data_IF_022309895826
#
_entry.id   IF_022309895826
#
_cell.length_a   1.000
_cell.length_b   1.000
_cell.length_c   1.000
_cell.angle_alpha   90.00
_cell.angle_beta   90.00
_cell.angle_gamma   90.00
#
_symmetry.space_group_name_H-M   'P 1'
#
loop_
_entity.id
_entity.type
_entity.pdbx_description
1 polymer ?
#
# COMPACT_ATOMS: atom_id res chain seq x y z
N UNK A 1 -30.92 -10.89 4.87
CA UNK A 1 -29.71 -10.88 4.84
C UNK A 1 -29.23 -9.37 5.72
N UNK A 2 -28.32 -10.12 6.63
CA UNK A 2 -28.49 -8.64 8.02
C UNK A 2 -26.80 -7.90 7.79
N UNK A 3 -27.08 -6.83 8.37
CA UNK A 3 -26.47 -5.64 8.25
C UNK A 3 -24.42 -5.53 8.41
N UNK A 4 -24.21 -6.97 8.49
CA UNK A 4 -22.64 -6.70 8.66
C UNK A 4 -22.09 -7.36 7.44
N UNK A 5 -22.03 -6.97 6.04
CA UNK A 5 -22.01 -8.10 4.96
C UNK A 5 -21.59 -6.91 3.71
N UNK A 6 -21.74 -6.11 4.16
CA UNK A 6 -21.23 -4.58 3.30
C UNK A 6 -20.00 -4.74 3.14
N UNK A 7 -19.24 -4.20 4.49
CA UNK A 7 -17.30 -4.20 4.43
C UNK A 7 -16.79 -5.22 3.49
N UNK A 8 -17.71 -6.11 2.73
CA UNK A 8 -16.52 -7.39 1.99
C UNK A 8 -17.00 -7.11 0.65
N UNK A 9 -17.93 -6.66 0.33
CA UNK A 9 -18.92 -6.81 -0.89
C UNK A 9 -18.43 -5.67 -2.23
N UNK A 10 -17.96 -4.58 -1.77
CA UNK A 10 -17.39 -3.57 -2.49
C UNK A 10 -16.49 -3.83 -3.32
N UNK A 11 -15.77 -5.03 -3.35
CA UNK A 11 -14.75 -5.50 -4.83
C UNK A 11 -15.24 -5.68 -5.81
N UNK A 12 -16.58 -5.92 -6.10
CA UNK A 12 -17.09 -6.72 -7.38
C UNK A 12 -18.55 -5.93 -7.87
N UNK A 13 -18.24 -5.21 -9.16
CA UNK A 13 -18.96 -4.97 -10.15
C UNK A 13 -18.37 -3.80 -11.16
N UNK A 14 -18.64 -4.54 -12.13
CA UNK A 14 -18.08 -3.45 -13.71
C UNK A 14 -19.10 -3.20 -14.14
N UNK A 15 -19.80 -2.27 -15.28
CA UNK A 15 -20.81 -2.07 -16.22
C UNK A 15 -20.37 -0.66 -16.83
N UNK A 16 -20.93 -0.66 -18.03
CA UNK A 16 -19.89 0.07 -19.20
C UNK A 16 -21.02 1.58 -19.26
N UNK A 17 -20.08 2.80 -20.10
CA UNK A 17 -20.12 3.33 -21.03
C UNK A 17 -20.55 5.36 -20.87
N UNK A 18 -18.83 5.54 -21.36
CA UNK A 18 -19.26 6.99 -21.67
C UNK A 18 -20.05 8.28 -21.76
N UNK A 19 -19.69 9.12 -20.84
CA UNK A 19 -20.17 10.30 -20.74
C UNK A 19 -19.49 11.07 -19.91
N UNK A 20 -17.79 11.61 -20.14
CA UNK A 20 -17.09 12.50 -19.27
C UNK A 20 -17.14 13.62 -19.42
N UNK A 21 -17.97 14.90 -19.20
CA UNK A 21 -17.47 15.96 -19.31
C UNK A 21 -18.80 17.30 -18.52
N UNK A 22 -19.59 16.67 -18.52
CA UNK A 22 -21.15 17.73 -18.27
C UNK A 22 -22.01 17.13 -16.61
N UNK A 23 -21.82 16.14 -16.15
CA UNK A 23 -22.16 15.92 -15.32
C UNK A 23 -21.50 16.20 -13.51
N UNK A 24 -20.19 16.74 -13.74
CA UNK A 24 -19.67 17.74 -12.84
C UNK A 24 -20.44 19.05 -12.94
N UNK A 25 -21.78 19.39 -13.16
CA UNK A 25 -22.48 20.40 -13.13
C UNK A 25 -23.06 20.51 -10.84
N UNK A 26 -22.48 21.44 -10.72
CA UNK A 26 -22.99 21.69 -9.00
C UNK A 26 -22.30 20.70 -7.67
N UNK A 27 -21.11 20.58 -7.64
CA UNK A 27 -20.40 20.60 -6.61
C UNK A 27 -20.60 22.00 -6.07
N UNK A 28 -21.02 22.21 -5.22
CA UNK A 28 -21.87 23.24 -4.42
C UNK A 28 -20.44 23.89 -3.43
N UNK A 29 -19.63 23.04 -3.34
CA UNK A 29 -17.97 23.61 -3.35
C UNK A 29 -17.19 24.79 -3.09
N UNK A 30 -17.55 25.13 -4.42
CA UNK A 30 -16.66 26.49 -5.24
C UNK A 30 -17.38 27.80 -4.10
N UNK A 31 -18.44 27.65 -4.68
CA UNK A 31 -19.58 28.81 -3.95
C UNK A 31 -19.46 28.99 -2.04
N UNK A 32 -19.03 27.62 -1.48
CA UNK A 32 -19.21 27.65 -0.11
C UNK A 32 -17.89 28.31 0.35
N UNK A 33 -16.77 27.72 -0.04
CA UNK A 33 -15.67 27.97 0.39
C UNK A 33 -14.77 29.45 0.74
N UNK A 34 -15.71 30.19 -1.25
CA UNK A 34 -15.26 31.83 -1.36
C UNK A 34 -15.89 32.84 -0.03
N UNK A 35 -16.41 32.10 1.23
CA UNK A 35 -16.93 33.18 2.16
C UNK A 35 -16.86 32.79 3.27
N UNK A 36 -15.71 32.44 3.42
CA UNK A 36 -15.18 32.25 4.63
C UNK A 36 -13.78 33.08 5.21
N UNK A 37 -13.62 33.89 5.94
CA UNK A 37 -12.31 34.88 6.17
C UNK A 37 -11.69 33.42 6.84
N UNK A 38 -10.32 33.68 6.62
CA UNK A 38 -9.33 32.50 7.83
C UNK A 38 -8.05 33.70 7.79
N UNK A 39 -7.59 33.56 9.15
CA UNK A 39 -6.67 33.77 9.73
C UNK A 39 -5.72 32.30 9.71
N UNK A 40 -4.17 32.67 9.09
CA UNK A 40 -2.86 32.40 9.12
C UNK A 40 -2.50 31.52 9.82
N UNK A 41 -1.59 30.17 9.79
CA UNK A 41 -1.25 29.90 11.00
C UNK A 41 0.03 28.48 10.48
N UNK A 42 1.51 28.40 10.24
CA UNK A 42 2.26 27.90 9.94
C UNK A 42 3.45 27.34 8.98
N UNK A 43 4.52 27.25 9.49
CA UNK A 43 5.60 27.77 8.52
C UNK A 43 5.18 26.22 7.08
N UNK A 44 4.63 25.60 7.08
CA UNK A 44 4.47 24.08 5.99
C UNK A 44 3.54 25.06 4.95
N UNK A 45 2.77 26.14 5.83
CA UNK A 45 1.94 26.59 4.42
C UNK A 45 2.64 27.59 3.36
N UNK A 46 3.81 28.12 4.17
CA UNK A 46 4.79 29.08 3.13
C UNK A 46 5.16 28.23 2.16
N UNK A 47 5.70 26.75 2.42
CA UNK A 47 6.39 26.14 1.70
C UNK A 47 5.10 25.73 0.22
N UNK A 48 4.21 25.54 0.94
CA UNK A 48 3.25 24.90 0.15
C UNK A 48 3.00 26.54 -1.05
N UNK A 49 2.79 27.15 -0.44
CA UNK A 49 2.31 28.59 -1.41
C UNK A 49 3.66 28.62 -2.64
N UNK A 50 4.75 28.51 -1.69
CA UNK A 50 6.05 29.11 -2.73
C UNK A 50 6.18 28.01 -3.91
N UNK A 51 5.95 27.05 -3.60
CA UNK A 51 5.66 26.10 -4.83
C UNK A 51 4.88 25.99 -5.80
N UNK A 52 3.52 26.36 -5.31
CA UNK A 52 2.36 26.87 -6.05
C UNK A 52 2.92 28.11 -7.15
N UNK A 53 3.11 28.92 -6.38
CA UNK A 53 4.10 30.11 -7.11
C UNK A 53 5.12 30.10 -8.55
N UNK A 54 5.69 29.45 -7.73
CA UNK A 54 7.20 29.16 -8.82
C UNK A 54 6.98 28.45 -9.73
N UNK A 55 5.77 27.17 -9.62
CA UNK A 55 5.67 26.28 -10.95
C UNK A 55 4.23 27.55 -11.42
N UNK A 56 3.75 28.57 -11.16
CA UNK A 56 2.98 29.20 -11.74
C UNK A 56 3.61 30.28 -12.87
N UNK A 57 4.36 30.64 -12.21
CA UNK A 57 5.38 31.31 -13.03
C UNK A 57 6.51 31.06 -14.06
N UNK A 58 6.83 29.47 -14.07
CA UNK A 58 7.59 28.78 -15.02
C UNK A 58 6.61 28.41 -15.99
N UNK A 59 5.77 27.51 -15.73
CA UNK A 59 4.92 26.73 -16.47
C UNK A 59 4.38 28.34 -17.34
N UNK A 60 4.03 29.41 -17.27
CA UNK A 60 3.66 30.46 -17.71
C UNK A 60 4.48 31.02 -18.83
N UNK A 61 5.83 30.86 -18.74
CA UNK A 61 6.69 31.49 -19.21
C UNK A 61 7.09 30.26 -20.23
N UNK A 62 7.08 29.16 -19.86
CA UNK A 62 7.02 27.86 -20.66
C UNK A 62 5.90 27.86 -21.73
N UNK A 63 4.60 27.82 -21.36
CA UNK A 63 3.72 27.86 -22.35
C UNK A 63 3.89 29.27 -22.93
N UNK A 64 4.08 30.39 -22.65
CA UNK A 64 4.57 31.43 -23.41
C UNK A 64 5.60 31.41 -24.73
N UNK A 65 6.55 30.51 -24.22
CA UNK A 65 7.08 30.37 -25.50
C UNK A 65 7.10 29.47 -26.16
N UNK A 66 6.43 27.89 -25.76
CA UNK A 66 5.88 26.74 -27.05
C UNK A 66 4.27 27.33 -27.53
N UNK A 67 3.65 28.28 -27.26
CA UNK A 67 2.32 28.55 -27.71
C UNK A 67 2.23 29.39 -28.66
N UNK A 68 3.33 29.93 -29.08
CA UNK A 68 3.41 31.03 -30.33
C UNK A 68 3.92 30.28 -31.66
N UNK A 69 4.05 29.09 -31.33
CA UNK A 69 5.04 28.03 -32.92
C UNK A 69 4.38 26.97 -33.00
N UNK A 70 3.76 26.48 -34.34
CA UNK A 70 2.90 25.91 -35.54
C UNK A 70 3.96 24.55 -35.38
N UNK A 71 4.13 23.87 -34.72
CA UNK A 71 4.86 22.55 -34.83
C UNK A 71 4.00 21.44 -33.78
N UNK A 72 3.72 20.31 -34.07
CA UNK A 72 3.03 19.74 -33.60
C UNK A 72 3.14 19.47 -31.50
N UNK A 73 4.40 19.18 -31.91
CA UNK A 73 5.12 19.08 -30.79
C UNK A 73 5.37 20.59 -29.62
N UNK A 74 4.75 21.85 -30.38
CA UNK A 74 4.77 22.94 -29.50
C UNK A 74 3.31 22.53 -29.13
N UNK A 75 2.39 22.36 -29.62
CA UNK A 75 0.91 22.00 -29.09
C UNK A 75 0.60 21.23 -28.29
N UNK A 76 1.53 20.29 -28.57
CA UNK A 76 1.51 18.81 -26.99
C UNK A 76 1.97 19.52 -25.70
N UNK A 77 2.88 20.71 -26.06
CA UNK A 77 3.80 21.14 -24.41
C UNK A 77 2.37 22.55 -23.93
N UNK A 78 2.10 23.24 -25.24
CA UNK A 78 0.93 24.14 -24.41
C UNK A 78 -0.33 23.50 -23.61
N UNK A 79 -1.35 22.08 -24.70
CA UNK A 79 -1.71 21.69 -23.71
C UNK A 79 -1.42 20.91 -22.18
N UNK A 80 -0.48 20.70 -21.98
CA UNK A 80 0.67 20.31 -20.85
C UNK A 80 0.53 21.62 -19.66
N UNK A 81 1.11 22.27 -20.51
CA UNK A 81 1.34 23.48 -20.04
C UNK A 81 -0.23 24.27 -19.33
N UNK A 82 -1.06 24.41 -20.07
CA UNK A 82 -2.47 24.51 -20.17
C UNK A 82 -3.79 23.44 -18.58
N UNK A 83 -2.68 22.39 -18.76
CA UNK A 83 -3.89 21.33 -17.98
C UNK A 83 -2.83 21.68 -16.70
N UNK A 84 -1.58 22.22 -16.33
CA UNK A 84 -0.98 22.06 -14.93
C UNK A 84 -1.41 23.81 -14.32
N UNK A 85 -1.43 24.84 -15.25
CA UNK A 85 -2.22 25.70 -14.89
C UNK A 85 -3.66 25.88 -14.46
N UNK A 86 -4.29 25.16 -15.15
CA UNK A 86 -5.35 25.24 -14.51
C UNK A 86 -6.18 24.45 -13.74
N UNK A 87 -5.12 23.72 -12.79
CA UNK A 87 -5.12 22.63 -11.56
C UNK A 87 -4.55 23.61 -10.63
N UNK A 88 -3.58 24.51 -10.82
CA UNK A 88 -2.46 24.68 -9.79
C UNK A 88 -3.79 25.65 -8.68
N UNK A 89 -4.60 26.65 -9.10
CA UNK A 89 -5.07 27.28 -8.11
C UNK A 89 -6.44 26.32 -7.33
N UNK A 90 -7.06 25.58 -8.21
CA UNK A 90 -8.06 24.68 -7.33
C UNK A 90 -7.14 23.65 -6.33
N UNK A 91 -6.16 23.44 -6.58
CA UNK A 91 -5.61 22.33 -6.48
C UNK A 91 -4.90 22.60 -4.35
N UNK A 92 -4.36 24.25 -4.62
CA UNK A 92 -4.12 24.87 -3.61
C UNK A 92 -5.31 25.13 -2.71
N UNK A 93 -6.18 25.86 -3.07
CA UNK A 93 -7.50 25.57 -2.12
C UNK A 93 -7.82 24.59 -1.82
N UNK A 94 -7.69 23.57 -2.47
CA UNK A 94 -8.54 22.20 -1.53
C UNK A 94 -7.29 21.67 -1.00
N UNK A 95 -6.19 21.71 -0.98
CA UNK A 95 -5.19 21.27 -0.18
C UNK A 95 -5.01 22.34 1.25
N UNK A 96 -5.66 23.58 0.66
CA UNK A 96 -5.38 24.57 2.25
C UNK A 96 -6.33 23.57 3.32
N UNK A 97 -7.70 22.95 2.87
CA UNK A 97 -8.61 22.79 3.48
C UNK A 97 -7.89 21.57 4.59
N UNK A 98 -7.92 20.59 3.83
CA UNK A 98 -6.91 18.98 3.96
C UNK A 98 -6.06 20.07 5.02
N UNK A 99 -4.53 20.43 4.85
CA UNK A 99 -3.69 20.81 5.74
C UNK A 99 -4.06 21.29 7.08
N UNK A 100 -5.26 22.34 7.06
CA UNK A 100 -5.77 23.32 8.60
C UNK A 100 -6.44 22.29 9.15
N UNK A 101 -6.95 20.46 8.65
CA UNK A 101 -7.54 19.69 9.23
C UNK A 101 -6.74 19.12 9.84
N UNK A 102 -5.79 18.41 8.58
CA UNK A 102 -5.51 17.31 9.10
C UNK A 102 -4.88 16.68 10.70
N UNK A 103 -4.71 17.49 11.64
CA UNK A 103 -4.50 17.52 13.04
C UNK A 103 -5.33 16.99 13.82
N UNK A 104 -6.27 17.12 13.40
CA UNK A 104 -7.74 16.30 14.02
C UNK A 104 -7.61 15.40 13.99
N UNK A 105 -6.84 14.60 13.18
CA UNK A 105 -6.60 13.21 12.76
C UNK A 105 -5.56 12.56 13.33
N UNK A 106 -4.81 13.23 13.90
CA UNK A 106 -3.70 12.85 14.23
C UNK A 106 -3.77 11.72 15.85
N UNK A 107 -3.38 10.59 15.85
CA UNK A 107 -3.18 9.66 17.09
C UNK A 107 -2.74 10.31 18.17
N UNK A 108 -2.19 11.17 17.95
CA UNK A 108 -1.50 12.38 19.60
C UNK A 108 -0.63 13.20 18.86
N UNK A 109 -0.76 14.64 19.57
CA UNK A 109 0.32 15.73 19.51
C UNK A 109 1.48 15.28 19.03
N UNK A 110 2.15 13.81 19.58
CA UNK A 110 3.59 13.57 19.55
C UNK A 110 3.57 12.25 17.97
N UNK A 111 2.08 12.14 17.78
CA UNK A 111 2.19 11.03 16.80
C UNK A 111 1.67 11.41 15.79
N UNK A 112 2.26 12.67 14.50
CA UNK A 112 1.55 13.31 13.69
C UNK A 112 1.59 12.24 12.49
N UNK A 113 0.63 11.69 12.14
CA UNK A 113 0.61 10.66 10.83
C UNK A 113 -0.87 9.93 10.53
N UNK A 114 -1.51 10.72 9.61
CA UNK A 114 -2.83 9.89 8.89
C UNK A 114 -2.84 10.64 7.62
N UNK A 115 -3.63 9.85 7.28
CA UNK A 115 -4.38 9.55 5.54
C UNK A 115 -4.58 11.00 4.75
N UNK A 116 -4.36 11.95 5.81
CA UNK A 116 -4.91 13.71 5.21
C UNK A 116 -3.20 14.28 5.07
N UNK A 117 -2.26 13.51 6.12
CA UNK A 117 -1.06 13.85 5.72
C UNK A 117 -0.59 12.96 4.61
N UNK A 118 -0.82 12.32 4.24
CA UNK A 118 -0.18 11.03 3.12
C UNK A 118 -0.73 11.69 2.31
N UNK A 119 -2.28 12.53 1.61
CA UNK A 119 -2.37 12.79 0.91
C UNK A 119 -1.68 14.19 0.31
N UNK A 120 -1.34 14.84 1.66
CA UNK A 120 -0.34 16.32 0.98
C UNK A 120 0.77 16.25 1.26
N UNK A 121 1.55 15.18 1.32
CA UNK A 121 2.77 14.34 1.16
C UNK A 121 2.70 14.27 -0.30
N UNK A 122 1.75 13.21 -1.08
CA UNK A 122 1.93 13.03 -2.47
C UNK A 122 1.26 14.08 -3.15
N UNK A 123 0.94 14.65 -2.60
CA UNK A 123 0.66 16.17 -3.66
C UNK A 123 1.98 17.29 -3.65
N UNK A 124 2.37 17.52 -2.60
CA UNK A 124 3.76 18.01 -2.54
C UNK A 124 4.60 17.13 -3.60
N UNK A 125 4.78 16.35 -3.24
CA UNK A 125 5.89 14.65 -4.18
C UNK A 125 5.66 15.54 -5.29
N UNK A 126 4.73 15.29 -6.39
CA UNK A 126 4.04 15.99 -7.59
C UNK A 126 4.53 17.12 -7.81
N UNK A 127 4.13 17.93 -7.10
CA UNK A 127 3.99 19.42 -7.40
C UNK A 127 5.71 19.57 -7.30
N UNK A 128 6.71 19.29 -6.81
CA UNK A 128 7.98 18.71 -6.54
C UNK A 128 8.30 18.46 -7.56
N UNK A 129 8.32 17.71 -8.50
CA UNK A 129 8.75 17.23 -9.54
C UNK A 129 8.21 17.71 -10.75
N UNK A 130 6.93 18.67 -10.76
CA UNK A 130 6.35 19.21 -11.66
C UNK A 130 7.57 20.46 -12.14
N UNK A 131 7.60 21.30 -11.02
CA UNK A 131 8.67 21.80 -10.63
C UNK A 131 10.03 21.80 -11.65
N UNK A 132 10.59 20.66 -10.72
CA UNK A 132 11.91 20.60 -11.55
C UNK A 132 11.69 19.87 -13.28
N UNK A 133 10.81 19.48 -13.59
CA UNK A 133 10.55 19.64 -15.01
C UNK A 133 10.51 20.82 -15.61
N UNK A 134 9.33 21.53 -15.33
CA UNK A 134 9.73 22.79 -15.47
C UNK A 134 10.59 23.80 -15.65
N UNK A 135 11.44 23.76 -14.99
CA UNK A 135 12.63 24.59 -14.55
C UNK A 135 14.02 23.50 -15.65
N UNK A 136 13.61 22.44 -15.96
CA UNK A 136 14.49 21.70 -16.95
C UNK A 136 14.17 21.98 -18.25
N UNK A 137 12.66 22.23 -18.20
CA UNK A 137 12.18 23.00 -20.25
C UNK A 137 12.59 23.95 -20.09
N UNK A 138 12.42 25.13 -19.27
CA UNK A 138 13.39 26.57 -18.85
C UNK A 138 14.47 26.26 -19.37
N UNK A 139 15.38 25.47 -18.96
CA UNK A 139 16.37 25.56 -19.01
C UNK A 139 17.17 24.68 -20.36
N UNK A 140 16.10 23.81 -20.68
CA UNK A 140 17.04 23.39 -21.89
C UNK A 140 16.24 23.37 -23.40
N UNK A 141 14.85 24.28 -23.47
CA UNK A 141 14.24 24.57 -24.26
C UNK A 141 14.36 25.21 -25.96
N UNK A 142 15.73 26.34 -25.61
CA UNK A 142 16.32 26.73 -26.80
C UNK A 142 17.60 26.20 -27.43
N UNK A 143 17.63 24.52 -26.43
CA UNK A 143 19.22 23.85 -26.48
C UNK A 143 19.28 22.98 -28.04
N UNK A 144 20.42 22.85 -28.88
CA UNK A 144 20.21 22.14 -30.07
C UNK A 144 19.67 20.85 -29.93
N UNK A 145 20.16 20.38 -28.98
CA UNK A 145 19.93 18.41 -28.30
C UNK A 145 19.06 18.33 -27.52
N UNK A 146 17.80 19.52 -27.55
CA UNK A 146 16.10 19.66 -26.67
C UNK A 146 15.62 18.36 -26.54
N UNK A 147 15.46 17.13 -25.92
CA UNK A 147 15.03 16.07 -26.08
C UNK A 147 13.15 16.31 -26.05
N UNK A 148 12.96 17.09 -27.10
CA UNK A 148 11.44 17.31 -26.87
C UNK A 148 10.52 16.13 -26.91
N UNK A 149 10.53 15.58 -27.37
CA UNK A 149 9.65 14.29 -26.95
C UNK A 149 9.48 13.41 -25.43
N UNK A 150 10.81 13.31 -25.66
CA UNK A 150 11.21 12.65 -24.43
C UNK A 150 10.41 13.66 -22.84
N UNK A 151 11.01 14.62 -22.98
CA UNK A 151 10.67 15.88 -21.79
C UNK A 151 8.99 16.03 -22.33
N UNK A 152 8.60 15.99 -23.12
CA UNK A 152 6.89 16.37 -23.75
C UNK A 152 6.17 14.97 -22.95
N UNK A 153 7.05 13.97 -22.79
CA UNK A 153 6.11 12.67 -22.60
C UNK A 153 6.17 12.67 -20.90
N UNK A 154 7.44 12.84 -20.15
CA UNK A 154 7.59 13.77 -19.29
C UNK A 154 6.07 14.44 -18.27
N UNK A 155 6.48 15.59 -18.70
CA UNK A 155 5.69 16.63 -18.25
C UNK A 155 3.90 16.13 -18.94
N UNK A 156 3.12 15.76 -19.64
CA UNK A 156 2.01 15.84 -19.71
C UNK A 156 1.78 14.01 -18.97
N UNK A 157 2.27 13.08 -18.58
CA UNK A 157 2.52 12.31 -17.96
C UNK A 157 2.47 13.04 -16.10
N UNK A 158 2.90 14.10 -15.83
CA UNK A 158 2.77 14.88 -15.01
C UNK A 158 1.15 15.89 -14.63
N UNK A 159 1.14 16.18 -15.86
CA UNK A 159 0.06 16.66 -15.74
C UNK A 159 -0.81 16.12 -15.45
N UNK A 160 -1.30 14.83 -16.44
CA UNK A 160 -2.37 13.84 -15.81
C UNK A 160 -2.14 13.73 -14.66
N UNK A 161 -1.60 13.84 -14.08
CA UNK A 161 -1.15 12.96 -12.19
C UNK A 161 -1.73 14.51 -11.61
N UNK A 162 -1.39 15.56 -11.86
CA UNK A 162 -1.69 17.00 -11.14
C UNK A 162 -3.15 16.56 -11.18
N UNK A 163 -3.64 16.40 -12.01
CA UNK A 163 -5.67 16.43 -12.55
C UNK A 163 -6.03 15.39 -11.91
N UNK A 164 -5.62 14.11 -11.85
CA UNK A 164 -6.11 13.25 -10.61
C UNK A 164 -6.07 13.83 -9.16
N UNK A 165 -4.49 14.38 -8.69
CA UNK A 165 -4.87 14.83 -7.82
C UNK A 165 -5.83 15.65 -6.83
N UNK A 166 -5.87 16.56 -8.24
CA UNK A 166 -7.05 17.50 -7.68
C UNK A 166 -8.29 16.82 -7.11
N UNK A 167 -8.83 15.91 -7.88
CA UNK A 167 -9.86 15.21 -8.02
C UNK A 167 -9.47 14.19 -6.76
N UNK A 168 -8.69 13.54 -6.31
CA UNK A 168 -8.26 12.58 -4.90
C UNK A 168 -8.62 13.84 -3.59
N UNK A 169 -8.03 14.92 -4.26
CA UNK A 169 -7.70 16.24 -3.01
C UNK A 169 -9.58 16.58 -2.67
N UNK A 170 -10.44 16.59 -3.53
CA UNK A 170 -11.83 17.20 -3.66
C UNK A 170 -12.57 15.50 -2.78
N UNK A 171 -12.15 14.81 -2.95
CA UNK A 171 -13.32 13.05 -2.55
C UNK A 171 -12.69 13.79 -0.98
N UNK A 172 -11.65 13.50 -1.00
CA UNK A 172 -11.28 13.44 0.89
C UNK A 172 -11.57 14.93 1.46
N UNK A 173 -11.62 15.97 1.37
CA UNK A 173 -12.33 17.11 1.70
C UNK A 173 -14.03 16.54 1.56
N UNK A 174 -14.49 15.38 1.09
CA UNK A 174 -15.97 15.27 1.06
C UNK A 174 -15.50 14.13 2.59
N UNK A 175 -14.75 13.45 2.53
CA UNK A 175 -14.94 12.42 3.65
C UNK A 175 -14.38 13.12 4.82
N UNK A 176 -13.47 14.09 5.12
CA UNK A 176 -13.14 14.92 5.91
C UNK A 176 -14.35 16.00 6.47
N UNK A 177 -15.50 16.16 5.61
CA UNK A 177 -16.84 17.00 6.13
C UNK A 177 -17.49 15.88 6.51
N UNK A 178 -17.42 14.77 6.38
CA UNK A 178 -18.46 13.84 6.78
C UNK A 178 -17.89 13.24 8.18
N UNK A 179 -16.61 13.17 8.16
CA UNK A 179 -15.98 12.08 9.26
C UNK A 179 -16.17 12.89 10.79
N UNK A 180 -15.96 12.20 11.34
CA UNK A 180 -16.24 12.89 13.23
C UNK A 180 -14.43 12.85 13.14
N UNK A 181 -14.12 14.12 14.43
CA UNK A 181 -12.70 13.88 14.00
C UNK A 181 -12.38 12.47 15.20
N UNK A 182 -10.84 12.69 14.93
CA UNK A 182 -10.18 11.38 15.35
C UNK A 182 -11.00 10.11 14.65
N UNK A 183 -11.67 10.02 14.12
CA UNK A 183 -12.19 9.35 12.51
C UNK A 183 -11.94 9.40 11.30
N UNK A 184 -10.81 8.47 10.70
CA UNK A 184 -10.71 8.39 9.14
C UNK A 184 -11.68 8.15 8.52
N UNK A 185 -12.76 7.38 8.50
CA UNK A 185 -13.59 6.95 8.09
C UNK A 185 -15.28 7.61 8.81
N UNK A 186 -15.94 8.36 7.45
CA UNK A 186 -17.46 8.62 8.05
C UNK A 186 -18.15 7.69 8.44
N UNK A 187 -18.89 7.69 9.37
CA UNK A 187 -20.00 6.38 9.76
C UNK A 187 -20.90 6.08 8.52
N UNK A 188 -21.07 4.83 7.80
CA UNK A 188 -21.45 4.30 6.67
C UNK A 188 -22.76 5.23 6.22
N UNK A 189 -23.52 5.25 7.43
CA UNK A 189 -24.83 5.98 6.93
C UNK A 189 -25.03 7.20 6.42
N UNK A 190 -23.45 8.16 6.66
CA UNK A 190 -23.59 9.57 6.15
C UNK A 190 -23.18 9.36 4.75
N UNK A 191 -22.48 8.25 3.94
CA UNK A 191 -21.40 8.49 2.66
C UNK A 191 -22.58 8.11 1.60
N UNK A 192 -22.94 9.70 0.86
CA UNK A 192 -23.64 9.35 -0.63
C UNK A 192 -22.61 8.28 -1.17
N UNK A 193 -23.35 6.85 -1.60
CA UNK A 193 -23.73 6.08 -2.56
C UNK A 193 -22.25 6.13 -3.63
N UNK A 194 -23.11 7.51 -4.31
CA UNK A 194 -22.77 8.25 -5.57
C UNK A 194 -20.83 8.59 -5.54
N UNK A 195 -20.73 8.93 -4.12
CA UNK A 195 -18.82 9.55 -3.56
C UNK A 195 -18.27 8.41 -4.14
N UNK A 196 -18.67 7.03 -3.61
CA UNK A 196 -17.86 5.84 -3.85
C UNK A 196 -17.79 5.12 -5.52
N UNK A 197 -18.88 5.23 -5.89
CA UNK A 197 -19.04 5.14 -7.50
C UNK A 197 -18.53 5.78 -8.17
N UNK A 198 -18.18 7.08 -8.12
CA UNK A 198 -17.74 8.40 -8.75
C UNK A 198 -16.20 8.05 -8.21
N UNK A 199 -15.48 7.88 -7.23
CA UNK A 199 -14.37 8.11 -6.98
C UNK A 199 -13.73 6.60 -7.51
N UNK A 200 -14.12 5.03 -7.93
CA UNK A 200 -14.05 4.30 -8.77
C UNK A 200 -14.13 4.42 -10.49
N UNK A 201 -14.62 5.92 -11.12
CA UNK A 201 -14.85 6.21 -11.91
C UNK A 201 -13.22 6.80 -12.33
N UNK A 202 -12.32 7.66 -11.08
CA UNK A 202 -11.18 8.12 -11.77
C UNK A 202 -10.25 7.15 -12.40
N UNK A 203 -9.57 7.80 -13.57
CA UNK A 203 -8.61 7.01 -13.91
C UNK A 203 -7.64 7.03 -13.31
N UNK A 204 -6.85 5.64 -13.57
CA UNK A 204 -5.41 5.97 -12.82
C UNK A 204 -4.54 5.55 -13.34
N UNK A 205 -4.63 5.27 -14.85
CA UNK A 205 -3.50 4.95 -15.70
C UNK A 205 -2.07 5.80 -15.60
N UNK A 206 -2.39 6.93 -15.45
CA UNK A 206 -1.07 7.82 -15.00
C UNK A 206 -0.66 7.94 -14.23
N UNK A 207 -1.16 7.25 -13.35
CA UNK A 207 -0.35 6.73 -12.10
C UNK A 207 1.00 5.50 -12.29
N UNK A 208 0.35 4.60 -12.98
CA UNK A 208 0.81 3.50 -13.53
C UNK A 208 2.23 3.37 -14.76
N UNK A 209 2.15 4.66 -15.23
CA UNK A 209 2.81 5.44 -16.45
C UNK A 209 4.20 5.16 -15.65
N UNK A 210 5.14 6.13 -16.88
CA UNK A 210 6.29 7.02 -16.18
C UNK A 210 6.92 7.96 -15.18
N UNK A 211 5.10 8.08 -14.52
CA UNK A 211 5.52 8.76 -13.16
C UNK A 211 4.66 7.39 -12.10
N UNK A 212 5.08 6.35 -12.17
CA UNK A 212 4.83 5.17 -11.55
C UNK A 212 6.04 5.53 -10.15
N UNK A 213 5.44 5.31 -8.88
CA UNK A 213 6.02 5.52 -8.22
C UNK A 213 6.57 6.68 -7.59
N UNK A 214 6.64 7.94 -8.11
CA UNK A 214 6.71 8.99 -7.54
C UNK A 214 7.00 9.72 -6.66
N UNK A 215 5.91 8.96 -5.71
CA UNK A 215 5.79 9.82 -4.23
C UNK A 215 7.14 9.05 -3.49
N UNK A 216 7.41 7.30 -3.76
CA UNK A 216 8.23 6.56 -2.88
C UNK A 216 9.64 6.81 -3.40
N UNK A 217 10.91 7.06 -2.06
CA UNK A 217 12.06 6.55 -2.50
C UNK A 217 12.32 5.98 -3.52
N UNK A 218 13.69 6.67 -4.07
CA UNK A 218 14.58 5.84 -4.74
C UNK A 218 14.58 4.49 -4.84
N UNK A 219 14.90 3.92 -3.42
CA UNK A 219 15.10 2.26 -3.35
C UNK A 219 13.65 1.35 -3.45
N UNK A 220 12.76 2.21 -3.09
CA UNK A 220 11.46 1.78 -3.50
C UNK A 220 11.01 1.55 -4.90
N UNK A 221 11.29 2.80 -5.83
CA UNK A 221 10.71 3.05 -7.12
C UNK A 221 11.37 2.10 -8.05
N UNK A 222 12.46 1.21 -8.06
CA UNK A 222 12.52 0.13 -9.13
C UNK A 222 12.51 -0.37 -8.73
N UNK A 223 11.88 -1.53 -7.27
CA UNK A 223 11.04 -2.74 -7.17
C UNK A 223 9.89 -2.75 -7.28
N UNK A 224 9.32 -1.57 -7.03
CA UNK A 224 7.60 -1.14 -7.42
C UNK A 224 7.76 -1.57 -9.08
N UNK A 225 8.66 -0.60 -9.88
CA UNK A 225 8.47 -1.22 -11.40
C UNK A 225 8.89 -2.31 -11.94
N UNK A 226 9.63 -2.97 -11.16
CA UNK A 226 9.73 -4.64 -11.54
C UNK A 226 8.98 -5.46 -11.40
N UNK A 227 8.15 -4.90 -10.05
CA UNK A 227 6.89 -5.68 -9.64
C UNK A 227 5.76 -5.43 -10.47
N UNK A 228 5.57 -3.77 -11.28
CA UNK A 228 4.41 -3.71 -11.76
C UNK A 228 4.91 -4.67 -13.26
N UNK A 229 6.35 -4.41 -13.95
CA UNK A 229 6.65 -5.10 -15.21
C UNK A 229 6.32 -6.65 -15.17
N UNK A 230 6.61 -7.52 -13.93
CA UNK A 230 6.04 -8.64 -13.91
C UNK A 230 4.36 -9.24 -13.45
N UNK A 231 3.57 -8.17 -12.61
CA UNK A 231 2.26 -8.50 -12.82
C UNK A 231 1.60 -7.83 -14.72
N UNK A 232 2.18 -6.60 -15.12
CA UNK A 232 1.61 -6.73 -16.68
C UNK A 232 2.04 -7.74 -17.33
N UNK A 233 3.08 -8.48 -17.34
CA UNK A 233 3.86 -9.56 -18.41
C UNK A 233 2.87 -10.84 -17.92
N UNK A 234 2.50 -11.13 -16.47
CA UNK A 234 2.09 -12.54 -15.67
C UNK A 234 0.57 -12.22 -16.61
N UNK A 235 -0.28 -11.16 -16.29
CA UNK A 235 -1.24 -10.74 -17.04
C UNK A 235 -1.82 -11.47 -18.32
N UNK A 236 -0.35 -11.34 -19.16
CA UNK A 236 -1.02 -11.62 -20.62
C UNK A 236 -1.05 -13.72 -20.89
N UNK A 237 0.10 -13.91 -20.31
CA UNK A 237 -0.12 -15.13 -19.83
C UNK A 237 -1.32 -15.36 -19.26
N UNK A 238 -1.66 -15.19 -17.92
CA UNK A 238 -2.96 -15.81 -17.38
C UNK A 238 -4.07 -15.75 -17.69
N UNK A 239 -4.31 -15.56 -18.54
CA UNK A 239 -5.40 -15.20 -19.91
C UNK A 239 -5.67 -16.25 -20.56
N UNK A 240 -4.61 -16.91 -20.59
CA UNK A 240 -3.95 -17.63 -22.51
C UNK A 240 -3.47 -19.06 -22.03
N UNK A 241 -3.05 -19.50 -20.65
CA UNK A 241 -3.11 -21.19 -20.44
C UNK A 241 -3.60 -21.48 -18.95
N UNK A 242 -4.11 -22.61 -19.11
CA UNK A 242 -4.25 -23.26 -17.81
C UNK A 242 -3.39 -23.70 -16.51
N UNK A 243 -2.05 -23.69 -17.39
CA UNK A 243 -1.11 -24.59 -16.09
C UNK A 243 -0.13 -23.05 -15.51
N UNK A 244 -0.57 -23.38 -14.36
CA UNK A 244 0.83 -22.39 -13.70
C UNK A 244 2.12 -21.85 -14.27
N UNK A 245 2.72 -23.10 -14.35
CA UNK A 245 4.10 -23.21 -15.18
C UNK A 245 4.34 -22.30 -16.30
N UNK A 246 3.48 -22.87 -17.17
CA UNK A 246 3.25 -21.77 -18.40
C UNK A 246 3.09 -20.94 -18.69
N UNK A 247 1.88 -20.10 -17.33
CA UNK A 247 1.93 -18.99 -17.49
C UNK A 247 3.05 -18.02 -16.87
N UNK A 248 3.75 -18.75 -16.20
CA UNK A 248 4.99 -17.75 -15.68
C UNK A 248 6.21 -17.69 -16.15
N UNK A 249 6.79 -19.02 -17.22
CA UNK A 249 7.48 -18.97 -18.39
C UNK A 249 7.19 -17.90 -19.55
N UNK A 250 5.59 -17.80 -19.63
CA UNK A 250 5.23 -16.65 -20.87
C UNK A 250 5.36 -15.46 -20.29
N UNK A 251 5.64 -14.95 -19.26
CA UNK A 251 5.53 -14.16 -18.81
C UNK A 251 6.94 -13.67 -18.46
N UNK A 252 8.08 -13.74 -18.55
CA UNK A 252 9.23 -13.33 -18.59
C UNK A 252 9.29 -13.02 -20.20
N UNK A 253 9.23 -13.78 -20.88
CA UNK A 253 9.42 -13.22 -22.46
C UNK A 253 8.52 -12.40 -22.91
N UNK A 254 6.93 -11.73 -22.43
CA UNK A 254 6.34 -11.00 -22.51
C UNK A 254 6.83 -9.66 -21.77
N UNK A 255 7.95 -9.23 -20.82
CA UNK A 255 8.48 -8.56 -19.84
C UNK A 255 8.59 -7.65 -20.51
N UNK A 256 9.70 -7.62 -21.58
CA UNK A 256 10.61 -6.53 -22.26
C UNK A 256 9.35 -5.08 -22.83
N UNK A 257 8.57 -5.50 -23.52
CA UNK A 257 8.02 -4.20 -24.11
C UNK A 257 7.10 -3.57 -22.96
N UNK A 258 6.69 -4.29 -21.68
CA UNK A 258 6.21 -3.29 -20.45
C UNK A 258 7.14 -2.56 -19.94
N UNK A 259 8.59 -3.25 -19.87
CA UNK A 259 9.73 -2.16 -19.59
C UNK A 259 9.88 -1.26 -20.48
N UNK A 260 9.77 -1.25 -21.78
CA UNK A 260 10.11 -0.17 -22.68
C UNK A 260 8.94 0.83 -23.04
N UNK A 261 7.53 0.26 -22.60
CA UNK A 261 6.90 1.35 -23.06
C UNK A 261 5.91 1.43 -21.35
N UNK A 262 6.28 2.36 -20.85
CA UNK A 262 5.66 2.76 -19.90
C UNK A 262 4.12 2.71 -19.64
N UNK A 263 3.74 3.73 -21.17
CA UNK A 263 1.88 3.65 -21.01
C UNK A 263 1.15 2.27 -21.40
N UNK A 264 2.28 1.33 -22.57
CA UNK A 264 1.16 -0.16 -22.03
C UNK A 264 1.32 -0.34 -21.04
N UNK A 265 2.41 -0.50 -20.30
CA UNK A 265 2.41 -1.01 -18.84
C UNK A 265 0.99 -0.83 -18.43
N UNK A 266 1.08 0.67 -17.97
CA UNK A 266 0.07 1.58 -17.39
C UNK A 266 -1.69 1.40 -17.93
N UNK A 267 -1.92 0.78 -18.56
CA UNK A 267 -2.94 0.61 -19.17
C UNK A 267 -3.11 -0.85 -18.86
N UNK A 268 -2.37 -1.83 -19.26
CA UNK A 268 -2.54 -3.23 -18.97
C UNK A 268 -2.60 -3.21 -17.50
N UNK A 269 -2.14 -2.80 -16.38
CA UNK A 269 -1.89 -3.05 -14.79
C UNK A 269 -3.65 -2.42 -14.39
N UNK A 270 -4.16 -0.76 -15.10
CA UNK A 270 -5.46 -0.56 -15.15
C UNK A 270 -6.51 -2.01 -15.33
N UNK A 271 -6.21 -1.91 -16.72
CA UNK A 271 -7.45 -3.27 -17.14
C UNK A 271 -7.15 -4.27 -16.12
N UNK A 272 -6.57 -4.92 -15.72
CA UNK A 272 -6.05 -5.65 -14.85
C UNK A 272 -6.41 -5.64 -13.59
N UNK A 273 -6.81 -4.50 -12.87
CA UNK A 273 -7.10 -4.23 -11.55
C UNK A 273 -8.42 -3.94 -11.56
N UNK A 274 -9.21 -3.77 -12.83
CA UNK A 274 -10.81 -3.18 -12.91
C UNK A 274 -11.30 -4.34 -13.05
N UNK A 275 -10.98 -5.45 -13.64
CA UNK A 275 -11.48 -6.63 -14.32
C UNK A 275 -10.91 -7.68 -14.03
N UNK A 276 -10.00 -8.09 -12.88
CA UNK A 276 -9.73 -9.37 -12.62
C UNK A 276 -10.44 -9.38 -11.20
N UNK A 277 -10.50 -10.99 -10.80
CA UNK A 277 -11.33 -11.48 -9.37
C UNK A 277 -9.80 -12.43 -9.02
N UNK A 278 -10.48 -12.25 -7.84
CA UNK A 278 -9.12 -12.83 -6.18
C UNK A 278 -8.69 -13.54 -6.76
N UNK A 279 -8.78 -14.72 -7.81
CA UNK A 279 -7.94 -16.01 -8.26
C UNK A 279 -6.78 -15.42 -9.08
N UNK A 280 -6.92 -14.02 -9.97
CA UNK A 280 -5.53 -13.68 -10.47
C UNK A 280 -4.81 -13.14 -9.17
N UNK A 281 -5.32 -12.22 -8.20
CA UNK A 281 -4.37 -11.65 -7.15
C UNK A 281 -3.94 -12.87 -6.23
N UNK A 282 -4.73 -13.72 -5.95
CA UNK A 282 -4.11 -15.31 -5.46
C UNK A 282 -2.67 -16.00 -5.86
N UNK A 283 -3.36 -16.36 -7.29
CA UNK A 283 -2.08 -16.56 -8.16
C UNK A 283 -0.97 -15.29 -8.49
N UNK A 284 -1.03 -14.23 -8.75
CA UNK A 284 0.28 -13.78 -9.26
C UNK A 284 0.81 -13.61 -7.54
N UNK A 285 0.27 -13.48 -6.53
CA UNK A 285 1.17 -13.27 -5.27
C UNK A 285 2.01 -14.27 -4.64
N UNK A 286 1.12 -15.76 -5.01
CA UNK A 286 1.51 -16.96 -4.20
C UNK A 286 2.89 -17.38 -5.29
N UNK A 287 3.20 -15.96 -6.54
CA UNK A 287 4.29 -16.49 -7.42
C UNK A 287 5.72 -16.81 -6.79
N UNK A 288 6.09 -16.57 -5.37
CA UNK A 288 7.13 -16.36 -4.75
C UNK A 288 7.20 -18.05 -3.90
N UNK A 289 5.83 -18.48 -3.23
CA UNK A 289 5.27 -19.26 -2.76
C UNK A 289 5.79 -20.87 -3.72
N UNK A 290 5.41 -20.57 -5.35
CA UNK A 290 5.13 -21.53 -5.78
C UNK A 290 6.43 -22.17 -6.88
N UNK A 291 7.43 -20.92 -7.17
CA UNK A 291 8.69 -21.28 -7.92
C UNK A 291 10.33 -21.24 -7.24
N UNK A 292 9.59 -22.14 -5.95
CA UNK A 292 10.99 -22.68 -5.57
C UNK A 292 11.68 -21.93 -4.74
N UNK A 293 11.33 -20.69 -4.61
CA UNK A 293 11.70 -19.30 -3.59
C UNK A 293 11.77 -19.42 -1.75
N UNK A 294 11.08 -20.66 -1.56
CA UNK A 294 10.63 -21.01 -0.39
C UNK A 294 11.92 -21.98 -0.27
N UNK A 295 12.86 -22.42 -0.88
CA UNK A 295 14.33 -23.24 -0.80
C UNK A 295 15.01 -21.90 -0.44
N UNK A 296 15.32 -20.55 -0.92
CA UNK A 296 15.81 -19.63 -1.10
C UNK A 296 16.80 -19.32 0.29
N UNK A 297 16.04 -19.63 1.09
CA UNK A 297 16.44 -18.98 2.67
C UNK A 297 17.28 -20.35 3.43
N UNK A 298 17.14 -21.17 2.61
CA UNK A 298 17.84 -22.31 3.13
C UNK A 298 19.77 -22.38 2.58
N UNK A 299 19.48 -21.75 1.49
CA UNK A 299 21.12 -21.21 0.88
C UNK A 299 21.52 -20.20 0.71
N UNK A 300 20.75 -19.15 1.34
CA UNK A 300 21.27 -17.81 1.40
C UNK A 300 21.05 -17.19 2.88
N UNK A 301 20.12 -17.49 3.83
CA UNK A 301 19.91 -16.85 5.04
C UNK A 301 20.50 -18.32 6.32
N UNK A 302 20.95 -17.12 7.37
CA UNK A 302 21.78 -17.69 8.25
C UNK A 302 20.46 -19.13 8.75
N UNK A 303 21.56 -20.13 9.53
CA UNK A 303 20.63 -21.41 9.77
C UNK A 303 19.97 -21.25 11.28
N UNK A 304 18.78 -21.46 11.23
CA UNK A 304 18.08 -21.12 12.40
C UNK A 304 18.07 -22.17 13.33
N UNK A 305 18.16 -22.07 14.69
CA UNK A 305 18.46 -23.25 15.50
C UNK A 305 16.78 -23.86 15.96
N UNK A 306 15.90 -22.75 15.75
CA UNK A 306 14.42 -23.04 15.71
C UNK A 306 13.45 -22.47 14.49
N UNK A 307 13.34 -23.83 13.74
CA UNK A 307 12.45 -23.22 13.05
C UNK A 307 10.83 -23.75 12.38
N UNK A 308 10.33 -23.78 13.55
CA UNK A 308 9.35 -24.90 13.78
C UNK A 308 7.75 -24.17 13.63
N UNK A 309 7.13 -25.23 13.04
CA UNK A 309 5.61 -25.23 12.77
C UNK A 309 4.45 -25.36 14.17
N UNK A 310 3.97 -24.88 14.57
CA UNK A 310 3.30 -24.79 15.59
C UNK A 310 1.82 -24.87 15.54
N UNK A 311 0.81 -25.83 16.11
CA UNK A 311 -0.50 -25.65 15.89
C UNK A 311 -1.09 -25.08 17.47
N UNK A 312 -1.79 -24.08 17.37
CA UNK A 312 -2.58 -23.53 18.42
C UNK A 312 -3.60 -23.85 18.24
N UNK A 313 -3.61 -24.26 19.64
CA UNK A 313 -5.73 -25.23 20.14
C UNK A 313 -6.45 -24.36 20.08
N UNK A 314 -7.51 -24.37 19.36
CA UNK A 314 -8.59 -23.50 19.90
C UNK A 314 -9.57 -23.76 20.87
N UNK A 315 -8.88 -23.98 22.06
CA UNK A 315 -8.98 -23.82 23.41
C UNK A 315 -9.11 -22.56 23.84
N UNK A 316 -10.75 -22.48 24.78
CA UNK A 316 -10.46 -21.02 25.37
C UNK A 316 -9.28 -20.33 26.01
N UNK A 317 -8.77 -19.24 26.18
CA UNK A 317 -7.81 -18.99 26.72
C UNK A 317 -8.43 -17.77 27.82
N UNK A 318 -7.72 -17.50 28.66
CA UNK A 318 -8.69 -17.03 30.40
C UNK A 318 -7.15 -15.96 30.46
N UNK A 319 -7.15 -14.89 29.93
CA UNK A 319 -6.09 -13.72 30.37
C UNK A 319 -6.77 -12.69 31.46
N UNK A 320 -5.61 -12.61 32.60
CA UNK A 320 -5.61 -11.48 33.86
C UNK A 320 -5.73 -10.16 32.88
N UNK A 321 -6.50 -9.10 32.87
CA UNK A 321 -6.36 -7.87 32.57
C UNK A 321 -5.60 -6.91 33.32
N UNK A 322 -5.36 -5.87 33.18
CA UNK A 322 -4.19 -4.97 34.19
C UNK A 322 -5.64 -4.58 35.31
N UNK A 323 -6.35 -4.97 35.22
CA UNK A 323 -7.48 -4.27 36.47
C UNK A 323 -7.65 -6.05 37.32
N UNK A 324 -7.06 -6.58 37.29
CA UNK A 324 -6.93 -8.09 37.55
C UNK A 324 -8.60 -8.81 37.38
N UNK A 325 -9.10 -8.36 36.44
CA UNK A 325 -10.62 -8.88 35.29
C UNK A 325 -9.98 -10.04 34.43
N UNK A 326 -10.77 -11.70 34.73
CA UNK A 326 -10.18 -11.96 34.13
C UNK A 326 -10.95 -12.25 32.86
N UNK A 327 -10.96 -12.27 31.49
CA UNK A 327 -11.36 -12.50 29.79
C UNK A 327 -11.05 -13.76 29.48
N UNK A 328 -12.01 -14.60 29.05
CA UNK A 328 -12.20 -15.11 28.44
C UNK A 328 -11.97 -14.86 26.42
N UNK A 329 -11.02 -15.07 25.82
CA UNK A 329 -10.61 -15.10 24.70
C UNK A 329 -11.55 -16.48 23.93
N UNK A 330 -12.22 -16.67 23.07
CA UNK A 330 -12.78 -17.99 22.20
C UNK A 330 -12.40 -17.68 20.23
N UNK A 331 -12.07 -17.94 20.00
CA UNK A 331 -12.05 -18.42 18.44
C UNK A 331 -13.08 -18.70 17.97
N UNK A 332 -14.19 -17.62 17.14
CA UNK A 332 -14.95 -17.51 16.32
C UNK A 332 -14.81 -19.44 15.52
N UNK A 333 -15.80 -19.92 14.85
CA UNK A 333 -15.69 -21.25 14.08
C UNK A 333 -15.41 -20.41 12.72
N UNK A 334 -14.52 -21.05 12.08
CA UNK A 334 -14.42 -21.16 10.53
C UNK A 334 -15.72 -21.77 9.34
N UNK A 335 -16.22 -21.26 9.27
CA UNK A 335 -17.67 -21.47 8.60
C UNK A 335 -18.44 -22.67 9.13
N UNK A 336 -18.32 -22.45 10.45
CA UNK A 336 -19.21 -23.40 11.25
C UNK A 336 -17.92 -24.88 11.90
N UNK A 337 -16.95 -24.59 11.74
CA UNK A 337 -15.68 -25.72 11.84
C UNK A 337 -14.54 -25.46 12.53
N UNK A 338 -14.44 -25.53 13.84
CA UNK A 338 -12.99 -25.37 14.88
C UNK A 338 -12.05 -25.69 14.52
N UNK A 339 -11.01 -24.65 14.05
CA UNK A 339 -9.81 -24.63 13.58
C UNK A 339 -8.72 -24.63 14.13
N UNK A 340 -7.51 -24.86 14.23
CA UNK A 340 -6.57 -24.30 15.05
C UNK A 340 -5.68 -23.47 13.96
N UNK A 341 -5.28 -22.39 15.17
CA UNK A 341 -4.16 -21.68 14.27
C UNK A 341 -3.08 -22.23 13.87
N UNK A 342 -2.25 -21.49 12.75
CA UNK A 342 -0.97 -22.44 12.35
C UNK A 342 0.23 -20.94 12.56
N UNK A 343 1.48 -21.22 13.15
CA UNK A 343 2.26 -19.97 13.37
C UNK A 343 3.61 -21.20 12.96
N UNK A 344 4.50 -20.10 12.83
CA UNK A 344 5.77 -20.62 12.62
C UNK A 344 7.08 -19.73 13.72
N UNK A 345 7.57 -20.47 15.01
CA UNK A 345 8.66 -19.74 15.65
C UNK A 345 9.78 -20.24 14.64
N UNK A 346 10.27 -18.89 15.07
CA UNK A 346 11.65 -18.75 14.77
C UNK A 346 12.26 -18.27 15.73
N UNK A 347 13.87 -19.13 15.97
CA UNK A 347 15.15 -18.34 16.55
C UNK A 347 16.10 -19.06 15.90
N UNK A 348 17.08 -18.00 16.15
CA UNK A 348 19.02 -17.64 15.90
C UNK A 348 19.23 -18.73 16.88
N UNK A 349 19.33 -18.71 17.88
CA UNK A 349 19.55 -19.83 19.36
C UNK A 349 18.05 -20.57 19.85
N UNK A 350 18.80 -21.62 20.64
CA UNK A 350 17.79 -22.36 20.70
C UNK A 350 17.70 -21.42 22.37
N UNK A 351 16.34 -21.41 22.84
CA UNK A 351 16.25 -20.96 24.15
C UNK A 351 15.75 -22.08 25.22
N UNK A 352 15.70 -21.84 26.52
CA UNK A 352 15.53 -22.79 27.16
C UNK A 352 13.83 -22.48 27.95
N UNK A 353 12.88 -23.70 27.19
CA UNK A 353 11.96 -23.68 27.42
C UNK A 353 11.06 -23.89 26.15
N UNK A 354 11.81 -23.14 25.01
CA UNK A 354 11.38 -22.99 23.90
C UNK A 354 11.28 -24.72 23.46
N UNK A 355 9.73 -24.61 22.39
CA UNK A 355 9.46 -25.87 21.58
C UNK A 355 10.33 -25.89 20.26
N UNK A 356 11.00 -26.61 19.91
CA UNK A 356 11.94 -27.23 18.60
C UNK A 356 11.79 -28.62 18.67
N UNK A 357 11.63 -28.97 16.89
CA UNK A 357 11.10 -30.19 16.54
C UNK A 357 12.55 -30.89 17.05
N UNK A 358 12.01 -32.23 16.85
CA UNK A 358 13.27 -33.42 17.84
C UNK A 358 14.54 -33.88 16.43
N UNK A 359 14.26 -33.34 14.90
CA UNK A 359 14.49 -34.75 13.79
C UNK A 359 16.03 -33.09 13.42
N UNK A 360 16.00 -31.83 14.22
CA UNK A 360 17.31 -31.62 13.81
C UNK A 360 18.63 -31.87 14.99
N UNK A 361 18.50 -32.68 15.99
CA UNK A 361 18.85 -33.26 16.89
C UNK A 361 20.31 -33.64 16.80
N UNK A 362 20.65 -34.05 15.62
CA UNK A 362 21.96 -34.47 15.34
C UNK A 362 23.41 -32.72 15.58
N UNK A 363 22.47 -31.23 15.06
CA UNK A 363 23.22 -30.63 15.22
C UNK A 363 23.50 -29.46 17.07
N UNK A 364 22.43 -30.26 17.46
CA UNK A 364 22.36 -29.84 18.98
C UNK A 364 23.13 -30.82 20.14
N UNK A 365 23.54 -31.38 19.83
CA UNK A 365 24.03 -32.52 20.88
C UNK A 365 25.12 -31.69 21.29
N UNK A 366 25.34 -31.52 22.77
CA UNK A 366 25.95 -30.56 23.04
C UNK A 366 25.76 -29.21 23.81
N UNK A 367 25.12 -28.85 22.83
CA UNK A 367 24.78 -27.41 22.96
C UNK A 367 23.34 -26.67 23.95
N UNK A 368 24.37 -25.84 25.06
CA UNK A 368 23.19 -25.44 26.28
C UNK A 368 22.34 -24.78 25.81
N UNK A 369 21.14 -24.81 26.46
CA UNK A 369 20.39 -23.47 25.81
C UNK A 369 20.67 -22.55 26.38
N UNK A 370 20.28 -21.03 25.95
CA UNK A 370 20.68 -19.63 26.13
C UNK A 370 19.45 -19.44 26.99
N UNK A 371 19.44 -18.30 27.91
CA UNK A 371 18.32 -17.87 29.00
C UNK A 371 17.24 -17.34 27.96
N UNK A 372 15.97 -17.41 28.19
CA UNK A 372 14.70 -16.89 27.96
C UNK A 372 15.23 -15.47 26.91
N UNK A 373 14.68 -15.41 26.09
CA UNK A 373 14.56 -13.75 26.02
C UNK A 373 13.97 -12.68 26.40
N UNK A 374 13.98 -11.47 26.57
CA UNK A 374 13.49 -10.32 27.31
C UNK A 374 12.17 -9.71 26.07
N UNK A 375 12.11 -10.26 25.23
CA UNK A 375 11.64 -10.10 23.59
C UNK A 375 11.26 -10.99 23.03
N UNK A 376 9.52 -11.08 22.80
CA UNK A 376 8.98 -11.31 21.75
C UNK A 376 8.76 -10.79 20.54
N UNK A 377 8.77 -10.74 19.26
CA UNK A 377 8.41 -10.22 17.77
C UNK A 377 6.91 -11.54 17.43
N UNK A 378 5.80 -10.38 17.62
CA UNK A 378 4.83 -11.33 17.29
C UNK A 378 4.62 -10.73 15.47
N UNK A 379 4.55 -11.79 14.50
CA UNK A 379 4.38 -11.18 12.82
C UNK A 379 3.01 -11.46 12.90
N UNK A 380 2.67 -11.09 12.05
CA UNK A 380 2.00 -11.36 10.59
C UNK A 380 2.42 -10.84 9.10
N UNK A 381 2.19 -11.99 8.67
CA UNK A 381 2.88 -11.52 7.26
C UNK A 381 2.22 -11.37 6.19
N UNK A 382 2.58 -10.38 5.14
CA UNK A 382 1.85 -9.77 4.05
C UNK A 382 0.82 -10.85 2.96
N UNK A 383 0.48 -9.91 1.93
CA UNK A 383 -0.36 -11.09 0.65
C UNK A 383 -1.71 -10.60 0.83
N UNK A 384 -1.89 -9.10 1.45
CA UNK A 384 -3.48 -8.80 1.26
C UNK A 384 -4.35 -9.78 1.80
N UNK A 385 -3.91 -10.44 3.07
CA UNK A 385 -5.01 -11.48 3.67
C UNK A 385 -5.54 -12.97 2.50
N UNK A 386 -5.12 -12.64 1.41
CA UNK A 386 -5.40 -14.00 0.21
C UNK A 386 -4.37 -14.60 -0.18
N UNK A 387 -3.34 -14.78 0.05
CA UNK A 387 -2.61 -15.08 -0.10
C UNK A 387 -1.05 -15.39 0.96
N UNK A 388 -0.04 -16.11 0.42
CA UNK A 388 1.20 -16.21 1.05
C UNK A 388 1.31 -16.89 2.61
N UNK A 389 1.92 -16.79 3.16
CA UNK A 389 2.35 -17.53 4.38
C UNK A 389 4.20 -16.94 4.95
N UNK A 390 3.70 -17.51 6.45
CA UNK A 390 5.03 -17.21 7.15
C UNK A 390 6.28 -17.71 7.00
N UNK A 391 6.00 -18.60 6.06
CA UNK A 391 6.85 -19.58 5.32
C UNK A 391 7.85 -18.52 4.04
N UNK A 392 7.22 -17.69 3.46
CA UNK A 392 6.96 -16.82 2.04
C UNK A 392 8.15 -15.84 2.53
N UNK A 393 7.99 -15.30 3.89
CA UNK A 393 8.27 -14.18 4.66
C UNK A 393 9.71 -14.59 5.28
N UNK A 394 10.10 -16.13 5.44
CA UNK A 394 11.54 -16.14 6.37
C UNK A 394 12.79 -15.72 5.59
N UNK A 395 12.79 -15.48 4.75
CA UNK A 395 14.24 -14.46 3.90
C UNK A 395 14.63 -13.44 5.21
N UNK A 396 13.53 -12.17 5.62
CA UNK A 396 13.97 -11.29 6.55
C UNK A 396 13.92 -11.88 7.83
N UNK A 397 12.67 -12.79 8.59
CA UNK A 397 12.08 -13.44 9.42
C UNK A 397 13.82 -13.61 10.16
N UNK A 398 14.54 -14.58 9.27
CA UNK A 398 15.54 -15.12 9.87
C UNK A 398 16.71 -13.81 9.85
N UNK A 399 16.74 -13.27 9.47
CA UNK A 399 18.07 -12.01 9.47
C UNK A 399 17.34 -11.19 10.69
N UNK A 400 15.90 -10.66 10.46
CA UNK A 400 15.82 -10.37 12.07
C UNK A 400 16.08 -11.43 13.75
N UNK A 401 15.80 -12.18 13.42
CA UNK A 401 15.77 -13.28 14.40
C UNK A 401 17.52 -13.88 14.79
N UNK A 402 18.50 -13.20 13.84
CA UNK A 402 19.89 -13.29 14.05
C UNK A 402 20.35 -11.82 14.50
N UNK A 403 19.53 -10.84 13.66
CA UNK A 403 20.25 -9.80 14.34
C UNK A 403 19.68 -9.17 15.46
N UNK A 404 18.71 -9.29 15.79
CA UNK A 404 18.00 -8.90 16.83
C UNK A 404 18.10 -10.00 18.36
N UNK A 405 18.15 -11.00 17.85
CA UNK A 405 18.78 -12.14 18.52
C UNK A 405 17.20 -12.45 19.82
N UNK A 406 15.97 -12.06 19.11
CA UNK A 406 15.14 -12.50 19.07
C UNK A 406 14.12 -13.92 19.05
N UNK A 407 13.33 -14.16 19.50
CA UNK A 407 12.58 -15.37 19.01
C UNK A 407 11.10 -14.63 18.33
N UNK A 408 10.99 -15.20 17.42
CA UNK A 408 9.68 -14.61 16.57
C UNK A 408 8.04 -15.61 16.31
N UNK A 409 7.51 -15.14 16.43
CA UNK A 409 6.19 -15.99 16.57
C UNK A 409 5.39 -15.21 15.16
N UNK A 410 5.71 -16.36 13.63
CA UNK A 410 4.87 -15.67 12.90
C UNK A 410 3.61 -16.35 12.36
N UNK A 411 2.56 -15.59 12.32
CA UNK A 411 0.95 -16.37 12.49
C UNK A 411 0.76 -16.44 10.90
N UNK A 412 0.57 -17.82 10.72
CA UNK A 412 -0.49 -18.36 9.22
C UNK A 412 -2.01 -18.35 9.55
N UNK A 413 -2.29 -17.23 9.82
CA UNK A 413 -3.70 -16.67 9.37
C UNK A 413 -4.56 -17.21 8.18
N UNK A 414 -5.77 -17.50 8.27
CA UNK A 414 -6.95 -18.13 7.58
C UNK A 414 -7.17 -17.01 6.65
N UNK A 415 -6.98 -17.56 5.14
CA UNK A 415 -6.92 -16.99 3.60
C UNK A 415 -8.59 -16.46 3.29
N UNK A 416 -8.45 -14.91 3.19
CA UNK A 416 -9.49 -15.03 1.77
C UNK A 416 -9.33 -15.63 0.29
N UNK A 417 -10.85 -15.99 -0.32
CA UNK A 417 -12.16 -15.57 0.37
C UNK A 417 -12.51 -16.66 1.01
N UNK A 418 -11.93 -17.69 1.31
CA UNK A 418 -12.02 -19.07 2.10
C UNK A 418 -12.34 -18.63 3.53
N UNK A 419 -12.00 -18.06 3.90
CA UNK A 419 -12.04 -17.26 5.46
C UNK A 419 -12.00 -15.38 5.43
N UNK A 420 -13.47 -14.67 5.08
CA UNK A 420 -13.36 -13.65 4.94
C UNK A 420 -13.30 -12.77 6.34
N UNK A 421 -12.76 -11.41 5.77
CA UNK A 421 -13.15 -10.74 7.25
C UNK A 421 -14.28 -10.86 8.19
N UNK A 422 -13.97 -11.14 9.21
CA UNK A 422 -12.85 -10.60 10.10
C UNK A 422 -11.84 -11.72 10.54
N UNK A 423 -12.05 -12.73 10.25
CA UNK A 423 -11.63 -14.43 10.68
C UNK A 423 -10.19 -14.41 10.75
N UNK A 424 -9.52 -13.64 9.78
CA UNK A 424 -7.75 -13.80 9.67
C UNK A 424 -7.56 -13.02 11.49
N UNK A 425 -8.34 -11.48 11.41
CA UNK A 425 -8.12 -10.66 12.61
C UNK A 425 -8.56 -11.59 14.15
N UNK A 426 -9.42 -12.58 13.73
CA UNK A 426 -9.50 -13.08 15.07
C UNK A 426 -8.68 -14.27 15.35
N UNK A 427 -7.84 -14.77 14.32
CA UNK A 427 -6.91 -15.89 14.46
C UNK A 427 -5.30 -15.08 15.00
N UNK A 428 -5.21 -14.02 14.39
CA UNK A 428 -4.18 -13.07 15.16
C UNK A 428 -4.30 -12.75 16.42
N UNK A 429 -4.89 -12.05 16.69
CA UNK A 429 -5.34 -11.70 18.33
C UNK A 429 -5.67 -13.23 18.54
N UNK A 430 -6.30 -14.00 18.76
CA UNK A 430 -6.33 -15.22 19.66
C UNK A 430 -4.52 -15.72 19.70
N UNK A 431 -3.95 -15.61 18.19
CA UNK A 431 -2.23 -16.34 18.40
C UNK A 431 -1.73 -15.26 19.69
N UNK A 432 -2.18 -14.08 19.84
CA UNK A 432 -1.73 -13.37 20.59
C UNK A 432 -1.67 -13.86 22.24
N UNK A 433 -3.53 -13.98 22.30
CA UNK A 433 -3.81 -14.65 23.53
C UNK A 433 -2.73 -15.97 23.86
N UNK A 434 -2.97 -16.62 23.03
CA UNK A 434 -2.22 -18.12 23.38
C UNK A 434 -1.01 -17.59 23.94
N UNK A 435 -0.21 -16.81 22.95
CA UNK A 435 1.33 -16.51 22.95
C UNK A 435 1.84 -16.11 24.76
N UNK A 436 0.90 -15.12 25.02
CA UNK A 436 1.03 -14.23 26.64
C UNK A 436 1.10 -15.25 27.70
N UNK A 437 0.50 -16.39 27.25
CA UNK A 437 0.16 -17.65 28.61
C UNK A 437 1.26 -19.04 28.41
N UNK A 438 1.67 -18.46 27.14
CA UNK A 438 2.58 -19.83 26.84
C UNK A 438 4.18 -19.30 26.36
N UNK A 439 4.93 -18.12 26.65
CA UNK A 439 5.71 -17.45 26.56
C UNK A 439 7.14 -18.32 26.80
N UNK A 440 7.23 -19.03 28.07
CA UNK A 440 7.77 -20.37 27.91
C UNK A 440 8.53 -21.40 27.10
N UNK A 441 7.43 -21.49 26.24
CA UNK A 441 7.25 -22.41 24.96
C UNK A 441 7.93 -22.01 23.85
N UNK A 442 8.05 -20.16 23.79
CA UNK A 442 8.27 -19.41 22.95
C UNK A 442 9.86 -19.01 22.97
N UNK A 443 10.02 -19.30 24.04
CA UNK A 443 12.02 -19.27 24.39
C UNK A 443 11.71 -17.69 24.96
N UNK A 444 10.91 -16.66 25.43
CA UNK A 444 10.96 -15.36 25.57
C UNK A 444 10.13 -15.37 27.46
N UNK A 445 10.29 -14.21 28.28
CA UNK A 445 9.86 -14.13 29.13
C UNK A 445 8.54 -12.59 28.99
N UNK A 446 8.19 -12.30 27.79
CA UNK A 446 7.50 -11.61 27.34
C UNK A 446 7.59 -10.57 27.58
N UNK A 447 8.97 -9.62 28.61
CA UNK A 447 8.51 -8.28 29.18
C UNK A 447 8.44 -7.25 28.07
N UNK A 448 8.56 -7.91 27.16
CA UNK A 448 8.52 -6.65 25.87
C UNK A 448 8.15 -7.39 24.45
N UNK A 449 6.74 -7.25 24.13
CA UNK A 449 6.47 -7.86 22.83
C UNK A 449 6.11 -6.81 21.69
N UNK A 450 6.75 -6.86 20.68
CA UNK A 450 7.02 -5.88 19.43
C UNK A 450 6.51 -6.66 19.15
N UNK A 451 5.04 -5.64 17.94
CA UNK A 451 3.95 -6.50 16.96
C UNK A 451 4.90 -5.40 15.74
N UNK A 452 5.05 -6.47 14.46
CA UNK A 452 5.61 -6.44 13.10
C UNK A 452 4.57 -7.13 12.23
N UNK A 453 4.65 -6.61 11.31
CA UNK A 453 4.26 -6.46 10.34
C UNK A 453 4.38 -6.30 8.54
N UNK A 454 3.73 -6.47 7.57
CA UNK A 454 4.28 -5.77 6.67
C UNK A 454 2.74 -6.18 5.57
N UNK A 455 2.44 -5.06 4.65
CA UNK A 455 1.56 -4.67 3.92
C UNK A 455 0.28 -4.95 4.51
N UNK A 456 -0.54 -6.12 5.07
CA UNK A 456 -1.74 -6.27 5.22
C UNK A 456 -1.55 -7.02 6.53
N UNK A 457 -0.31 -7.56 7.15
CA UNK A 457 -0.25 -8.24 8.68
C UNK A 457 0.10 -6.95 9.52
#
# INVERSE_FOLDING_TARGET
MTKNNLVALFQYRGFLSNAYCSSIKKIKLVSKVSKMNYSSGGSDNSRFISLFNNINVIATDNADFFCGKTSNRNVEFCESFDRILNVLNPLQISLEVITRSCDKFDISPSCKGNGYRSIANVVESCLSKVLELNEQIKNEREKFFFRSYHTYMELNSYSQVLMRLLSIVQFAIILLEESNSGCLFPKEEKIDENVMADFEKINRECFYGRSFGFQYVESLKKPLRFVGVVMAAYSDGYSRHDHSLSRALSSVIHSGKYYINPELRAKRITELTQKSNVSFCKAFWSLTENYGVQHAPLLLCPAMAVNTELSIPNDPINIKTLDNKTIEIVLPPLNGKVVNVRARLLSYVWREGQVHEVNNSKSMLGAKPAPPSRYLMFHAHGGGFVAQSSKSHEIYLRYWAKTLNIPILSIDYSLSPGAPFPQALNEIYFAYAWALENLSKLGSTGEKIVFAGDSAG
#
